data_IF_894017449924
#
_entry.id   IF_894017449924
#
_cell.length_a   1.000
_cell.length_b   1.000
_cell.length_c   1.000
_cell.angle_alpha   90.00
_cell.angle_beta   90.00
_cell.angle_gamma   90.00
#
_symmetry.space_group_name_H-M   'P 1'
#
loop_
_entity.id
_entity.type
_entity.pdbx_description
1 polymer ?
#
# COMPACT_ATOMS: atom_id res chain seq x y z
N UNK A 1 -7.57 -25.34 65.70
CA UNK A 1 -8.95 -23.86 65.75
C UNK A 1 -8.75 -22.81 65.06
N UNK A 2 -9.09 -23.18 63.78
CA UNK A 2 -9.02 -22.27 62.89
C UNK A 2 -9.73 -21.88 61.42
N UNK A 3 -10.99 -22.02 61.51
CA UNK A 3 -11.76 -22.21 60.82
C UNK A 3 -11.39 -21.01 59.28
N UNK A 4 -10.87 -21.21 58.26
CA UNK A 4 -10.84 -20.19 56.91
C UNK A 4 -12.12 -20.26 56.74
N UNK A 5 -12.47 -18.70 57.18
CA UNK A 5 -13.84 -18.66 56.23
C UNK A 5 -13.56 -18.13 54.91
N UNK A 6 -13.55 -18.60 53.88
CA UNK A 6 -13.55 -18.17 52.52
C UNK A 6 -14.15 -17.13 52.22
N UNK A 7 -13.90 -15.96 51.32
CA UNK A 7 -14.59 -14.60 51.64
C UNK A 7 -16.00 -14.91 50.51
N UNK A 8 -16.90 -14.37 51.33
CA UNK A 8 -18.41 -14.86 50.24
C UNK A 8 -18.16 -13.99 49.29
N UNK A 9 -18.29 -13.97 48.13
CA UNK A 9 -18.12 -12.81 46.53
C UNK A 9 -19.58 -13.23 46.41
N UNK A 10 -19.76 -11.34 46.67
CA UNK A 10 -20.98 -10.64 46.92
C UNK A 10 -21.08 -11.27 44.83
N UNK A 11 -22.74 -11.93 44.81
CA UNK A 11 -23.35 -11.62 43.46
C UNK A 11 -23.42 -10.25 42.47
N UNK A 12 -22.72 -10.40 41.82
CA UNK A 12 -22.62 -8.71 40.97
C UNK A 12 -23.92 -7.87 40.63
N UNK A 13 -24.23 -7.26 41.03
CA UNK A 13 -25.57 -6.90 41.06
C UNK A 13 -25.83 -6.11 39.58
N UNK A 14 -26.53 -6.78 39.13
CA UNK A 14 -26.34 -6.73 37.98
C UNK A 14 -27.84 -5.01 37.49
N UNK A 15 -26.91 -3.55 37.34
CA UNK A 15 -28.21 -2.44 37.63
C UNK A 15 -27.71 -2.18 36.40
N UNK A 16 -29.05 -2.23 35.55
CA UNK A 16 -29.35 -1.80 34.29
C UNK A 16 -29.58 -0.61 33.83
N UNK A 17 -28.13 0.52 33.29
CA UNK A 17 -28.21 1.74 33.55
C UNK A 17 -28.73 1.70 31.98
N UNK A 18 -30.04 2.72 31.62
CA UNK A 18 -30.09 3.51 30.35
C UNK A 18 -29.57 4.16 29.93
N UNK A 19 -28.07 4.00 28.92
CA UNK A 19 -27.58 4.55 27.96
C UNK A 19 -28.10 5.35 26.90
N UNK A 20 -29.24 7.03 27.79
CA UNK A 20 -29.50 7.67 27.06
C UNK A 20 -28.62 8.92 25.80
N UNK A 21 -27.65 8.86 26.28
CA UNK A 21 -26.58 9.10 26.31
C UNK A 21 -25.93 9.06 24.57
N UNK A 22 -25.93 7.63 24.34
CA UNK A 22 -25.40 6.89 23.33
C UNK A 22 -26.24 7.07 22.10
N UNK A 23 -27.44 7.00 22.55
CA UNK A 23 -28.59 7.24 21.36
C UNK A 23 -29.07 8.94 20.95
N UNK A 24 -28.43 9.64 21.94
CA UNK A 24 -28.62 11.23 21.41
C UNK A 24 -27.25 11.50 20.71
N UNK A 25 -25.91 10.92 21.09
CA UNK A 25 -25.06 10.81 20.27
C UNK A 25 -24.83 10.47 18.80
N UNK A 26 -25.79 9.47 18.58
CA UNK A 26 -25.76 8.66 17.76
C UNK A 26 -26.72 9.08 16.69
N UNK A 27 -27.89 9.88 16.74
CA UNK A 27 -28.79 10.58 16.22
C UNK A 27 -28.31 12.10 15.75
N UNK A 28 -27.49 12.48 16.32
CA UNK A 28 -26.48 13.80 16.31
C UNK A 28 -25.21 13.30 15.36
N UNK A 29 -24.69 12.01 15.01
CA UNK A 29 -23.75 11.59 13.91
C UNK A 29 -24.14 11.45 12.86
N UNK A 30 -25.78 10.70 12.73
CA UNK A 30 -26.13 10.13 11.78
C UNK A 30 -26.82 11.47 10.88
N UNK A 31 -27.48 12.77 11.79
CA UNK A 31 -27.61 13.79 11.23
C UNK A 31 -26.50 14.14 10.48
N UNK A 32 -25.63 14.39 11.29
CA UNK A 32 -24.05 15.42 10.41
C UNK A 32 -23.56 14.51 9.47
N UNK A 33 -23.55 12.94 9.64
CA UNK A 33 -23.51 12.39 7.92
C UNK A 33 -24.26 12.41 7.35
N UNK A 34 -25.37 12.55 7.20
CA UNK A 34 -26.77 13.03 6.37
C UNK A 34 -26.76 14.14 5.69
N UNK A 35 -26.34 15.14 6.72
CA UNK A 35 -25.82 16.51 6.18
C UNK A 35 -24.89 16.84 5.19
N UNK A 36 -23.57 15.99 5.22
CA UNK A 36 -22.55 15.61 4.73
C UNK A 36 -22.88 14.86 3.61
N UNK A 37 -23.38 13.61 3.42
CA UNK A 37 -24.15 12.92 1.79
C UNK A 37 -24.95 14.03 1.35
N UNK A 38 -26.22 14.62 1.89
CA UNK A 38 -26.57 15.47 1.40
C UNK A 38 -25.67 16.67 0.38
N UNK A 39 -24.58 17.24 1.18
CA UNK A 39 -23.92 18.29 0.26
C UNK A 39 -22.99 17.36 -0.30
N UNK A 40 -22.35 16.30 -0.49
CA UNK A 40 -21.78 15.67 -1.42
C UNK A 40 -22.74 15.03 -2.62
N UNK A 41 -23.57 15.03 -2.39
CA UNK A 41 -24.86 14.39 -3.56
C UNK A 41 -25.12 15.76 -4.33
N UNK A 42 -25.71 16.93 -3.42
CA UNK A 42 -26.97 18.13 -3.95
C UNK A 42 -25.71 18.92 -4.70
N UNK A 43 -24.29 19.13 -4.06
CA UNK A 43 -23.80 20.62 -4.20
C UNK A 43 -22.82 20.53 -5.94
N UNK A 44 -23.71 21.21 -6.85
CA UNK A 44 -23.37 21.35 -8.23
C UNK A 44 -21.72 21.32 -8.39
N UNK A 45 -20.79 21.93 -7.03
CA UNK A 45 -19.35 21.90 -7.00
C UNK A 45 -18.92 20.61 -7.20
N UNK A 46 -19.64 19.65 -6.52
CA UNK A 46 -18.89 18.12 -6.85
C UNK A 46 -18.44 17.82 -7.78
N UNK A 47 -19.43 18.41 -8.97
CA UNK A 47 -19.17 17.89 -10.06
C UNK A 47 -19.07 16.27 -10.20
N UNK A 48 -20.30 15.39 -10.09
CA UNK A 48 -20.97 14.52 -10.39
C UNK A 48 -20.57 13.81 -12.25
N UNK A 49 -21.02 14.88 -12.93
CA UNK A 49 -20.87 14.62 -14.41
C UNK A 49 -19.54 14.88 -14.57
N UNK A 50 -18.68 15.45 -14.23
CA UNK A 50 -17.37 15.27 -14.90
C UNK A 50 -16.35 13.73 -14.32
N UNK A 51 -16.65 13.17 -13.17
CA UNK A 51 -16.86 12.12 -12.42
C UNK A 51 -17.48 11.12 -13.15
N UNK A 52 -18.49 11.08 -13.34
CA UNK A 52 -19.26 10.22 -14.85
C UNK A 52 -18.75 10.55 -16.00
N UNK A 53 -17.92 11.03 -16.47
CA UNK A 53 -17.07 11.15 -17.88
C UNK A 53 -15.54 10.88 -17.50
N UNK A 54 -15.38 11.07 -16.58
CA UNK A 54 -13.79 9.80 -16.25
C UNK A 54 -13.98 8.59 -15.99
N UNK A 55 -14.93 8.18 -15.04
CA UNK A 55 -15.55 6.94 -15.57
C UNK A 55 -15.51 6.06 -16.32
N UNK A 56 -15.86 7.19 -17.78
CA UNK A 56 -16.15 6.76 -19.12
C UNK A 56 -14.75 6.67 -19.92
N UNK A 57 -14.09 7.35 -19.70
CA UNK A 57 -12.36 7.86 -19.96
C UNK A 57 -11.71 6.51 -20.22
N UNK A 58 -11.28 6.08 -21.71
CA UNK A 58 -10.97 4.87 -21.56
C UNK A 58 -9.49 4.57 -21.32
N UNK A 59 -8.71 5.95 -20.74
CA UNK A 59 -7.67 5.77 -19.85
C UNK A 59 -7.91 5.85 -18.70
N UNK A 60 -8.52 5.73 -18.47
CA UNK A 60 -9.07 5.60 -15.95
C UNK A 60 -9.57 4.22 -16.33
N UNK A 61 -10.16 3.46 -17.43
CA UNK A 61 -10.67 2.17 -17.18
C UNK A 61 -9.71 1.21 -17.28
N UNK A 62 -8.87 1.42 -18.20
CA UNK A 62 -7.49 1.21 -18.83
C UNK A 62 -6.21 0.98 -17.57
N UNK A 63 -6.31 2.45 -16.68
CA UNK A 63 -5.28 2.74 -15.90
C UNK A 63 -5.85 1.85 -14.50
N UNK A 64 -7.25 1.69 -14.40
CA UNK A 64 -7.93 0.75 -13.25
C UNK A 64 -7.21 -0.79 -13.56
N UNK A 65 -7.91 -1.32 -14.97
CA UNK A 65 -7.28 -2.56 -15.64
C UNK A 65 -5.84 -3.00 -14.89
N UNK A 66 -4.50 -2.35 -15.58
CA UNK A 66 -3.36 -2.50 -15.25
C UNK A 66 -2.91 -2.16 -13.38
N UNK A 67 -3.74 -1.57 -12.88
CA UNK A 67 -3.82 -1.33 -11.14
C UNK A 67 -3.92 -2.75 -10.25
N UNK A 68 -4.79 -3.33 -11.33
CA UNK A 68 -5.78 -4.77 -10.50
C UNK A 68 -4.66 -5.70 -11.11
N UNK A 69 -4.22 -5.67 -12.24
CA UNK A 69 -3.44 -6.89 -12.87
C UNK A 69 -1.99 -6.74 -11.86
N UNK A 70 -1.65 -5.65 -12.00
CA UNK A 70 -0.56 -5.61 -11.15
C UNK A 70 -0.44 -5.32 -9.77
N UNK A 71 -1.54 -5.37 -9.30
CA UNK A 71 -2.03 -6.01 -7.72
C UNK A 71 -1.67 -7.84 -7.76
N UNK A 72 -2.52 -8.35 -8.33
CA UNK A 72 -2.87 -9.63 -8.57
C UNK A 72 -1.49 -9.83 -9.05
N UNK A 73 -0.46 -9.65 -9.46
CA UNK A 73 0.54 -10.30 -9.99
C UNK A 73 1.61 -10.34 -8.76
N UNK A 74 1.22 -8.75 -8.36
CA UNK A 74 2.34 -9.10 -6.89
C UNK A 74 2.26 -9.38 -5.48
N UNK A 75 0.46 -10.00 -5.90
CA UNK A 75 -0.29 -10.57 -4.65
C UNK A 75 0.41 -12.06 -4.91
N UNK A 76 0.84 -12.59 -5.82
CA UNK A 76 0.90 -13.71 -5.93
C UNK A 76 2.15 -13.99 -5.92
N UNK A 77 3.16 -13.07 -6.67
CA UNK A 77 4.65 -13.52 -6.45
C UNK A 77 4.95 -13.09 -5.02
N UNK A 78 4.83 -12.02 -3.85
CA UNK A 78 4.42 -12.05 -2.73
C UNK A 78 4.52 -12.95 -1.56
N UNK A 79 3.11 -13.78 -2.30
CA UNK A 79 2.23 -14.78 -1.43
C UNK A 79 3.77 -15.97 -1.91
N UNK A 80 3.88 -16.46 -2.88
CA UNK A 80 4.38 -17.54 -3.20
C UNK A 80 6.19 -17.49 -2.49
N UNK A 81 7.15 -15.69 -2.63
CA UNK A 81 7.99 -15.70 -2.31
C UNK A 81 7.72 -15.94 -0.06
N UNK A 82 6.81 -15.27 -0.03
CA UNK A 82 6.71 -15.59 1.46
C UNK A 82 6.51 -16.86 1.71
N UNK A 83 6.02 -18.16 1.33
CA UNK A 83 5.70 -19.15 1.21
C UNK A 83 7.54 -19.80 1.28
N UNK A 84 8.32 -19.60 0.31
CA UNK A 84 9.44 -19.90 0.24
C UNK A 84 10.32 -19.38 1.00
N UNK A 85 10.06 -18.12 1.79
CA UNK A 85 11.15 -18.06 3.15
C UNK A 85 10.45 -18.41 4.00
N UNK A 86 9.30 -18.48 4.59
CA UNK A 86 8.61 -19.10 5.55
C UNK A 86 9.38 -20.84 5.80
N UNK A 87 9.26 -21.51 4.34
CA UNK A 87 10.20 -22.67 4.79
C UNK A 87 11.52 -22.65 4.83
N UNK A 88 12.42 -21.73 4.18
CA UNK A 88 13.79 -21.62 4.71
C UNK A 88 13.81 -21.12 5.91
N UNK A 89 12.74 -20.37 6.43
CA UNK A 89 13.05 -19.89 8.19
C UNK A 89 12.92 -21.13 9.20
N UNK A 90 12.42 -22.53 8.92
CA UNK A 90 11.98 -23.37 9.52
C UNK A 90 13.41 -24.61 9.20
N UNK A 91 13.80 -24.53 8.29
CA UNK A 91 15.26 -24.80 7.98
C UNK A 91 16.45 -25.00 9.08
N UNK A 92 16.79 -26.22 9.24
CA UNK A 92 17.59 -26.63 10.45
C UNK A 92 19.33 -26.18 9.96
N UNK A 93 19.36 -25.51 8.70
CA UNK A 93 20.22 -25.31 8.43
C UNK A 93 20.34 -23.54 8.62
N UNK A 94 21.23 -23.07 9.51
CA UNK A 94 21.73 -21.86 10.11
C UNK A 94 21.61 -21.03 8.79
N UNK A 95 22.80 -21.02 7.95
CA UNK A 95 22.99 -20.09 6.91
C UNK A 95 21.49 -19.56 5.91
N UNK A 96 20.60 -20.77 5.89
CA UNK A 96 19.53 -20.59 4.77
C UNK A 96 18.40 -20.00 5.78
N UNK A 97 18.30 -20.22 6.90
CA UNK A 97 17.01 -19.10 8.22
C UNK A 97 18.10 -18.03 8.18
N UNK A 98 19.31 -17.69 8.42
CA UNK A 98 19.46 -16.47 8.63
C UNK A 98 19.66 -15.73 7.51
N UNK A 99 19.60 -15.79 5.84
CA UNK A 99 19.34 -15.18 4.67
C UNK A 99 17.79 -14.94 4.78
N UNK A 100 16.94 -15.81 5.07
CA UNK A 100 15.25 -15.63 4.66
C UNK A 100 15.33 -14.57 6.12
N UNK A 101 15.83 -14.48 7.61
CA UNK A 101 15.48 -13.60 8.30
C UNK A 101 16.08 -11.96 7.95
N UNK A 102 17.14 -12.35 7.66
CA UNK A 102 17.81 -10.67 6.77
C UNK A 102 16.84 -9.97 6.12
N UNK A 103 16.45 -10.75 4.77
CA UNK A 103 15.31 -10.74 3.58
C UNK A 103 14.50 -10.03 4.46
N UNK A 104 13.43 -10.92 5.22
CA UNK A 104 12.17 -10.08 5.61
C UNK A 104 12.58 -8.81 7.07
N UNK A 105 13.74 -8.66 7.68
CA UNK A 105 14.37 -7.94 8.64
C UNK A 105 14.21 -6.53 7.92
N UNK A 106 15.14 -6.82 6.21
CA UNK A 106 15.26 -5.09 5.46
C UNK A 106 14.45 -5.00 5.32
N UNK A 107 13.36 -6.16 4.00
CA UNK A 107 11.46 -5.58 3.71
C UNK A 107 10.92 -4.96 4.87
N UNK A 108 10.94 -5.63 5.74
CA UNK A 108 9.69 -5.60 6.40
C UNK A 108 10.43 -4.52 7.90
N UNK A 109 11.54 -4.51 8.19
CA UNK A 109 11.71 -3.23 9.40
C UNK A 109 12.87 -1.75 9.11
N UNK A 110 13.02 -2.29 7.61
CA UNK A 110 13.66 -1.19 6.99
C UNK A 110 11.94 0.38 6.79
N UNK A 111 12.01 1.53 7.01
CA UNK A 111 10.89 1.95 6.57
C UNK A 111 10.97 2.65 5.07
N UNK A 112 9.52 2.49 4.66
CA UNK A 112 9.55 2.91 3.36
C UNK A 112 9.97 4.22 2.54
N UNK A 113 10.34 4.99 3.46
CA UNK A 113 11.07 6.29 2.90
C UNK A 113 12.61 5.91 2.84
N UNK A 114 13.06 5.22 3.69
CA UNK A 114 14.57 4.77 3.55
C UNK A 114 14.53 3.56 2.11
N UNK A 115 13.56 2.68 1.86
CA UNK A 115 13.69 1.89 0.89
C UNK A 115 13.64 2.89 -0.52
N UNK A 116 12.65 3.79 -0.97
CA UNK A 116 12.73 5.11 -1.74
C UNK A 116 13.61 5.47 -2.18
N UNK A 117 14.12 5.99 -1.27
CA UNK A 117 15.83 7.01 -1.14
C UNK A 117 17.05 5.76 -1.82
N UNK A 118 16.69 4.72 -1.04
CA UNK A 118 17.99 3.46 -2.01
C UNK A 118 17.34 3.54 -3.33
N UNK A 119 16.37 3.35 -3.26
CA UNK A 119 16.16 2.49 -5.10
C UNK A 119 16.59 3.83 -6.13
N UNK A 120 16.16 5.44 -5.38
CA UNK A 120 16.28 6.78 -5.96
C UNK A 120 17.83 6.75 -6.50
N UNK A 121 18.50 6.31 -5.19
CA UNK A 121 20.03 6.80 -5.28
C UNK A 121 21.06 5.67 -6.02
N UNK A 122 20.65 4.10 -6.25
CA UNK A 122 20.60 2.99 -7.10
C UNK A 122 20.36 3.54 -8.65
N UNK A 123 19.45 4.21 -9.36
CA UNK A 123 18.94 4.27 -10.17
C UNK A 123 19.94 5.80 -10.64
N UNK A 124 20.21 6.52 -10.08
CA UNK A 124 21.19 7.50 -10.52
C UNK A 124 22.68 6.85 -10.03
N UNK A 125 23.20 6.47 -9.46
CA UNK A 125 24.19 5.99 -9.64
C UNK A 125 24.23 4.97 -10.76
N UNK A 126 23.14 4.04 -11.15
CA UNK A 126 23.43 3.15 -12.30
C UNK A 126 22.70 3.41 -13.22
N UNK A 127 22.32 4.66 -13.90
CA UNK A 127 21.69 5.04 -14.89
C UNK A 127 21.30 4.30 -16.22
N UNK A 128 22.51 3.47 -16.71
CA UNK A 128 22.34 2.15 -17.87
C UNK A 128 22.58 0.91 -16.79
N UNK A 129 22.01 0.57 -16.77
CA UNK A 129 21.81 -1.55 -16.53
C UNK A 129 22.30 -1.79 -18.27
N UNK A 130 23.57 -1.90 -18.24
CA UNK A 130 24.48 -2.19 -19.60
C UNK A 130 23.94 -3.93 -18.80
N UNK A 131 23.16 -4.48 -19.65
CA UNK A 131 22.86 -6.14 -19.28
C UNK A 131 24.00 -6.28 -20.75
N UNK A 132 25.15 -7.11 -20.16
CA UNK A 132 26.43 -7.54 -20.78
C UNK A 132 26.36 -7.60 -22.64
N UNK A 133 25.50 -6.84 -22.86
CA UNK A 133 25.86 -6.32 -24.91
C UNK A 133 26.66 -5.43 -25.04
N UNK A 134 27.75 -6.26 -25.37
CA UNK A 134 29.41 -4.74 -25.24
C UNK A 134 28.81 -4.44 -27.02
N UNK A 135 28.12 -3.29 -26.87
CA UNK A 135 28.68 -2.58 -28.32
C UNK A 135 26.80 -1.78 -29.11
N UNK A 136 25.96 -1.83 -28.06
CA UNK A 136 24.80 -1.55 -28.58
C UNK A 136 24.20 -0.61 -27.60
N UNK A 137 24.46 0.66 -27.47
CA UNK A 137 23.66 1.82 -26.82
C UNK A 137 22.33 2.04 -27.44
N UNK A 138 21.75 0.91 -27.92
CA UNK A 138 20.46 1.21 -28.86
C UNK A 138 19.39 1.49 -27.54
N UNK A 139 19.23 2.89 -27.44
CA UNK A 139 18.10 3.60 -26.94
C UNK A 139 18.26 4.67 -26.00
N UNK A 140 18.93 5.54 -26.45
CA UNK A 140 18.78 7.04 -26.67
C UNK A 140 18.59 7.72 -27.69
N UNK A 141 17.06 8.22 -27.56
CA UNK A 141 16.67 9.06 -28.88
C UNK A 141 17.12 10.52 -28.61
N UNK A 142 17.75 11.21 -27.72
CA UNK A 142 18.86 12.31 -27.67
C UNK A 142 19.81 12.28 -28.49
N UNK A 143 20.69 11.20 -29.04
CA UNK A 143 22.03 11.25 -29.89
C UNK A 143 21.03 11.92 -31.23
N UNK A 144 20.03 11.37 -31.82
CA UNK A 144 19.42 11.50 -33.10
C UNK A 144 18.72 12.98 -32.68
N UNK A 145 17.97 13.22 -32.01
CA UNK A 145 17.46 15.09 -32.10
C UNK A 145 18.89 15.97 -31.68
N UNK A 146 19.77 15.92 -31.70
CA UNK A 146 20.85 16.31 -31.09
C UNK A 146 21.75 16.72 -32.51
N UNK A 147 21.77 15.25 -32.95
CA UNK A 147 22.76 15.76 -34.25
C UNK A 147 21.84 16.28 -35.52
N UNK A 148 20.20 15.89 -35.42
CA UNK A 148 19.16 16.23 -36.06
C UNK A 148 19.13 17.70 -36.21
N UNK A 149 19.43 18.27 -35.44
CA UNK A 149 19.73 19.93 -34.92
C UNK A 149 20.56 20.66 -35.13
N UNK A 150 22.20 19.62 -34.98
CA UNK A 150 23.40 20.12 -35.54
C UNK A 150 23.11 20.11 -37.09
N UNK A 151 22.56 19.00 -37.66
CA UNK A 151 22.45 18.95 -39.09
C UNK A 151 22.30 20.16 -39.84
N UNK A 152 20.95 20.43 -39.31
CA UNK A 152 19.93 21.73 -39.59
C UNK A 152 20.78 23.23 -39.34
N UNK A 153 21.94 23.19 -38.35
CA UNK A 153 22.50 24.90 -38.39
C UNK A 153 23.78 24.72 -38.95
N UNK A 154 23.98 24.07 -39.95
CA UNK A 154 24.94 23.83 -41.23
C UNK A 154 24.81 24.18 -42.15
#
# INVERSE_FOLDING_TARGET
>A
MMGNAAPVLDEPRIVRTKHIGRWTGALLCATLAGLLLQSALTNPRFGWDQVALFFRDGAIVQGIGVTLELTVICMVLGVGLGIVLAVMRISSNPVISWIARAYQGFFRGTPVLVQLLFWFNLAALYPSISFGIPGEVLGNPRHERTQAFLASVR
#
